data_IF_356015359001
#
_entry.id   IF_356015359001
#
_cell.length_a   1.000
_cell.length_b   1.000
_cell.length_c   1.000
_cell.angle_alpha   90.00
_cell.angle_beta   90.00
_cell.angle_gamma   90.00
#
_symmetry.space_group_name_H-M   'P 1'
#
loop_
_entity.id
_entity.type
_entity.pdbx_description
1 polymer ?
#
# COMPACT_ATOMS: atom_id res chain seq x y z
N UNK A 1 -12.71 -24.49 -17.12
CA UNK A 1 -11.55 -23.68 -15.71
C UNK A 1 -10.65 -22.50 -16.04
N UNK A 2 -11.66 -21.62 -15.91
CA UNK A 2 -11.19 -19.97 -15.60
C UNK A 2 -12.47 -18.67 -15.09
N UNK A 3 -12.40 -18.75 -14.07
CA UNK A 3 -13.40 -17.81 -14.09
C UNK A 3 -12.66 -17.06 -12.99
N UNK A 4 -10.84 -17.07 -12.57
CA UNK A 4 -10.20 -16.14 -11.87
C UNK A 4 -9.52 -15.20 -12.25
N UNK A 5 -9.59 -15.40 -13.24
CA UNK A 5 -8.75 -14.09 -13.64
C UNK A 5 -9.11 -12.51 -13.86
N UNK A 6 -10.53 -12.54 -14.09
CA UNK A 6 -11.55 -11.67 -14.69
C UNK A 6 -11.73 -10.33 -13.51
N UNK A 7 -11.18 -11.22 -12.77
CA UNK A 7 -11.63 -9.85 -11.52
C UNK A 7 -10.20 -9.05 -10.41
N UNK A 8 -9.42 -10.13 -10.33
CA UNK A 8 -7.75 -9.65 -10.46
C UNK A 8 -7.33 -8.43 -11.41
N UNK A 9 -7.40 -9.07 -12.72
CA UNK A 9 -7.06 -8.08 -13.83
C UNK A 9 -7.91 -6.83 -13.67
N UNK A 10 -9.40 -6.88 -13.34
CA UNK A 10 -10.00 -5.56 -13.33
C UNK A 10 -9.34 -4.55 -11.70
N UNK A 11 -8.97 -5.31 -10.67
CA UNK A 11 -8.18 -4.33 -9.96
C UNK A 11 -6.80 -4.22 -9.72
N UNK A 12 -5.83 -4.64 -10.41
CA UNK A 12 -4.87 -4.07 -11.63
C UNK A 12 -4.50 -3.19 -12.14
N UNK A 13 -5.96 -2.86 -13.44
CA UNK A 13 -6.53 -1.92 -13.84
C UNK A 13 -6.62 -0.41 -12.90
N UNK A 14 -7.54 -1.27 -12.12
CA UNK A 14 -7.74 0.23 -11.12
C UNK A 14 -6.66 0.87 -10.29
N UNK A 15 -5.83 -0.16 -9.83
CA UNK A 15 -4.73 0.22 -9.27
C UNK A 15 -3.64 1.17 -9.90
N UNK A 16 -3.57 0.84 -11.45
CA UNK A 16 -2.69 1.57 -12.48
C UNK A 16 -3.30 2.93 -12.71
N UNK A 17 -5.08 2.92 -13.03
CA UNK A 17 -5.82 4.15 -13.14
C UNK A 17 -5.85 5.32 -11.82
N UNK A 18 -5.82 4.25 -10.35
CA UNK A 18 -5.57 5.40 -9.27
C UNK A 18 -4.07 5.99 -9.48
N UNK A 19 -2.51 5.44 -9.86
CA UNK A 19 -1.84 5.67 -9.85
C UNK A 19 -1.84 7.01 -11.13
N UNK A 20 -2.50 6.92 -12.15
CA UNK A 20 -2.59 7.68 -13.07
C UNK A 20 -3.16 8.87 -12.58
N UNK A 21 -4.17 9.24 -11.86
CA UNK A 21 -4.68 10.16 -11.07
C UNK A 21 -3.95 11.14 -9.85
N UNK A 22 -3.57 9.84 -9.37
CA UNK A 22 -2.13 10.16 -8.34
C UNK A 22 -1.19 11.59 -9.16
N UNK A 23 -0.64 11.03 -10.56
CA UNK A 23 -0.01 11.49 -10.84
C UNK A 23 -0.74 13.20 -11.34
N UNK A 24 -1.88 13.15 -11.83
CA UNK A 24 -2.65 14.61 -12.17
C UNK A 24 -3.02 15.18 -11.04
N UNK A 25 -3.40 14.66 -9.45
CA UNK A 25 -2.81 15.09 -8.38
C UNK A 25 -1.93 15.85 -7.82
N UNK A 26 -0.62 15.36 -7.95
CA UNK A 26 0.52 15.83 -7.55
C UNK A 26 0.88 17.24 -8.85
N UNK A 27 0.92 17.10 -9.87
CA UNK A 27 0.19 18.22 -10.94
C UNK A 27 0.29 19.17 -10.45
N UNK A 28 -1.43 18.94 -10.45
CA UNK A 28 -2.51 19.86 -9.91
C UNK A 28 -2.08 20.53 -8.72
N UNK A 29 -1.29 19.78 -8.00
CA UNK A 29 -0.93 20.31 -6.36
C UNK A 29 0.28 21.35 -6.70
N UNK A 30 1.10 20.94 -7.32
CA UNK A 30 2.61 21.74 -7.93
C UNK A 30 1.75 22.89 -8.89
N UNK A 31 0.91 23.23 -9.39
CA UNK A 31 0.46 23.85 -10.54
C UNK A 31 -0.74 25.02 -9.59
N UNK A 32 -1.06 24.60 -8.31
CA UNK A 32 -1.76 24.85 -7.61
C UNK A 32 -0.87 26.55 -6.95
N UNK A 33 0.09 26.63 -6.84
CA UNK A 33 1.00 27.22 -6.01
C UNK A 33 0.77 27.21 -4.33
N UNK A 34 0.49 26.17 -3.69
CA UNK A 34 0.26 26.58 -2.95
C UNK A 34 -1.61 26.58 -2.59
N UNK A 35 -2.00 26.23 -3.39
CA UNK A 35 -3.61 26.41 -3.46
C UNK A 35 -3.83 28.36 -3.67
N UNK A 36 -3.29 28.48 -3.98
CA UNK A 36 -3.76 30.02 -4.75
C UNK A 36 -4.63 30.22 -5.95
N UNK A 37 -4.44 29.45 -6.37
CA UNK A 37 -5.24 29.16 -8.41
C UNK A 37 -6.33 28.14 -7.74
N UNK A 38 -7.57 29.35 -7.80
CA UNK A 38 -8.78 28.36 -7.28
C UNK A 38 -8.95 27.01 -8.94
N UNK A 39 -8.41 27.50 -9.91
CA UNK A 39 -8.96 26.45 -11.00
C UNK A 39 -8.16 24.99 -10.56
N UNK A 40 -6.50 24.63 -10.16
CA UNK A 40 -5.46 23.71 -10.12
C UNK A 40 -6.36 23.56 -8.83
N UNK A 41 -6.59 24.25 -7.78
CA UNK A 41 -6.93 23.64 -6.55
C UNK A 41 -7.91 22.64 -6.98
N UNK A 42 -9.01 23.20 -7.56
CA UNK A 42 -10.06 22.03 -8.05
C UNK A 42 -10.05 20.76 -8.31
N UNK A 43 -9.30 21.24 -9.78
CA UNK A 43 -8.42 19.98 -10.47
C UNK A 43 -7.45 19.26 -9.34
N UNK A 44 -7.17 19.19 -8.53
CA UNK A 44 -6.36 18.83 -7.41
C UNK A 44 -7.39 17.71 -6.47
N UNK A 45 -8.78 18.73 -6.27
CA UNK A 45 -9.57 18.22 -5.21
C UNK A 45 -10.04 16.63 -6.21
N UNK A 46 -10.63 16.94 -7.03
CA UNK A 46 -11.59 16.30 -7.99
C UNK A 46 -9.69 15.03 -8.24
N UNK A 47 -8.62 15.17 -8.71
CA UNK A 47 -7.88 13.72 -8.69
C UNK A 47 -7.61 13.08 -7.22
N UNK A 48 -7.58 14.26 -6.23
CA UNK A 48 -7.28 13.35 -5.18
C UNK A 48 -8.89 12.60 -4.77
N UNK A 49 -10.09 13.08 -4.75
CA UNK A 49 -10.70 11.57 -4.69
C UNK A 49 -11.05 10.32 -5.57
N UNK A 50 -10.60 11.05 -6.59
CA UNK A 50 -10.55 9.66 -7.74
C UNK A 50 -9.42 9.09 -7.61
N UNK A 51 -8.45 9.43 -7.27
CA UNK A 51 -7.17 8.25 -7.12
C UNK A 51 -7.33 7.49 -5.90
N UNK A 52 -7.95 8.48 -5.11
CA UNK A 52 -8.22 7.35 -3.25
C UNK A 52 -9.46 6.59 -3.94
N UNK A 53 -10.89 6.92 -4.19
CA UNK A 53 -11.58 5.94 -4.33
C UNK A 53 -11.32 4.82 -5.37
N UNK A 54 -10.67 5.07 -6.56
CA UNK A 54 -9.72 3.76 -7.64
C UNK A 54 -8.73 3.08 -6.48
N UNK A 55 -7.92 3.63 -6.01
CA UNK A 55 -7.18 2.68 -5.03
C UNK A 55 -7.97 1.79 -4.17
N UNK A 56 -8.90 2.68 -3.61
CA UNK A 56 -9.82 1.80 -2.51
C UNK A 56 -10.33 0.95 -3.40
N UNK A 57 -10.49 0.55 -4.11
CA UNK A 57 -11.60 -0.42 -5.23
C UNK A 57 -10.93 -1.43 -5.34
N UNK A 58 -9.12 -1.31 -5.82
CA UNK A 58 -7.85 -1.95 -6.20
C UNK A 58 -7.92 -2.35 -4.56
N UNK A 59 -7.68 -2.03 -3.49
CA UNK A 59 -7.22 -2.86 -2.78
C UNK A 59 -8.43 -3.64 -1.98
N UNK A 60 -9.32 -3.62 -2.72
CA UNK A 60 -10.60 -5.27 -1.94
C UNK A 60 -9.98 -6.49 -2.19
N UNK A 61 -8.91 -6.73 -3.41
CA UNK A 61 -8.42 -7.38 -3.82
C UNK A 61 -6.94 -7.64 -3.72
N UNK A 62 -6.22 -6.77 -3.59
CA UNK A 62 -5.13 -6.55 -3.74
C UNK A 62 -4.88 -5.91 -2.40
N UNK A 63 -3.63 -7.01 -1.60
CA UNK A 63 -3.01 -6.36 -0.21
C UNK A 63 -2.91 -5.34 -0.25
N UNK A 64 -2.83 -4.48 0.64
CA UNK A 64 -3.07 -3.34 1.47
C UNK A 64 -1.47 -2.58 0.81
N UNK A 65 -0.39 -3.30 1.76
CA UNK A 65 0.86 -2.69 1.55
C UNK A 65 1.57 -3.00 -0.06
N UNK A 66 0.85 -3.85 -1.12
CA UNK A 66 1.76 -4.05 -2.39
C UNK A 66 0.84 -2.97 -2.34
N UNK A 67 -0.54 -2.50 -2.45
CA UNK A 67 -1.55 -1.27 -3.36
C UNK A 67 -0.71 -0.21 -2.88
N UNK A 68 -0.48 -0.12 -1.58
CA UNK A 68 0.48 1.39 -1.64
C UNK A 68 1.51 1.59 -1.54
N UNK A 69 2.49 0.58 -2.33
CA UNK A 69 4.03 0.63 -2.72
C UNK A 69 3.76 0.83 -4.27
N UNK A 70 2.69 0.16 -5.23
CA UNK A 70 2.57 -0.14 -6.04
C UNK A 70 2.40 1.71 -6.91
N UNK A 71 1.21 2.43 -5.67
CA UNK A 71 0.42 3.65 -6.14
C UNK A 71 1.39 4.83 -5.85
N UNK A 72 2.34 4.78 -4.89
CA UNK A 72 2.95 5.71 -4.24
C UNK A 72 4.49 5.44 -5.08
N UNK A 73 4.59 4.45 -5.53
CA UNK A 73 5.70 4.46 -6.32
C UNK A 73 5.18 5.32 -7.99
N UNK A 74 3.86 4.35 -8.76
CA UNK A 74 3.61 5.50 -10.00
C UNK A 74 3.38 7.04 -9.51
N UNK A 75 2.70 7.42 -8.51
CA UNK A 75 3.00 8.80 -8.27
C UNK A 75 3.89 9.57 -8.01
N UNK A 76 5.29 9.21 -7.23
CA UNK A 76 6.50 9.20 -7.21
C UNK A 76 7.20 9.89 -8.62
N UNK A 77 7.29 8.43 -9.22
CA UNK A 77 7.96 8.74 -10.69
C UNK A 77 7.44 9.47 -11.74
N UNK A 78 5.62 9.22 -11.54
CA UNK A 78 5.11 10.35 -12.97
C UNK A 78 5.30 11.62 -12.28
N UNK A 79 4.99 12.13 -10.79
CA UNK A 79 5.38 13.39 -10.81
C UNK A 79 6.76 14.05 -10.54
N UNK A 80 8.01 12.61 -10.32
CA UNK A 80 9.30 13.36 -11.21
C UNK A 80 8.92 13.29 -12.62
N UNK A 81 8.74 12.44 -13.49
CA UNK A 81 8.85 12.35 -14.84
C UNK A 81 8.07 13.77 -15.44
N UNK A 82 7.00 14.07 -15.14
CA UNK A 82 5.96 15.11 -15.71
C UNK A 82 5.87 16.53 -15.18
N UNK A 83 7.05 16.31 -13.74
CA UNK A 83 6.80 17.92 -12.83
C UNK A 83 7.45 19.01 -14.24
N UNK A 84 8.86 18.20 -14.60
CA UNK A 84 9.52 19.12 -15.26
C UNK A 84 9.14 19.42 -16.32
N UNK A 85 8.05 19.06 -17.10
CA UNK A 85 7.75 19.05 -18.24
C UNK A 85 6.47 19.87 -18.47
N UNK A 86 5.89 19.82 -17.35
CA UNK A 86 4.13 21.21 -17.41
C UNK A 86 4.87 22.35 -16.47
N UNK A 87 6.42 22.51 -15.54
CA UNK A 87 6.65 23.66 -14.88
C UNK A 87 7.56 24.41 -15.34
N UNK A 88 8.12 24.19 -16.40
CA UNK A 88 9.37 24.76 -17.13
C UNK A 88 10.42 24.54 -15.92
N UNK A 89 10.24 23.85 -15.49
CA UNK A 89 11.43 23.88 -14.10
C UNK A 89 12.40 22.76 -14.42
N UNK A 90 13.38 22.97 -13.90
CA UNK A 90 14.86 22.65 -14.39
C UNK A 90 14.84 21.08 -13.01
N UNK A 91 14.81 19.79 -13.62
CA UNK A 91 15.35 19.10 -12.06
C UNK A 91 16.92 19.02 -12.52
N UNK A 92 17.51 20.02 -11.34
CA UNK A 92 18.73 19.59 -11.26
C UNK A 92 19.07 17.84 -10.86
N UNK A 93 20.47 17.77 -11.02
CA UNK A 93 20.61 16.48 -10.82
C UNK A 93 20.89 15.81 -9.39
N UNK A 94 21.21 17.08 -8.48
CA UNK A 94 21.13 17.15 -7.19
C UNK A 94 19.71 16.65 -6.66
N UNK A 95 18.75 17.26 -7.45
CA UNK A 95 17.22 16.75 -6.91
C UNK A 95 16.53 15.30 -7.30
N UNK A 96 17.20 14.66 -8.37
CA UNK A 96 16.85 13.72 -8.89
C UNK A 96 17.21 12.56 -8.09
N UNK A 97 18.68 12.84 -7.77
CA UNK A 97 19.42 11.98 -6.51
C UNK A 97 18.82 11.93 -5.79
N UNK A 98 18.46 12.72 -5.01
CA UNK A 98 17.94 12.79 -3.95
C UNK A 98 16.41 12.26 -4.04
N UNK A 99 15.51 12.44 -4.73
CA UNK A 99 14.29 11.67 -5.47
C UNK A 99 14.51 10.41 -5.59
N UNK A 100 15.70 9.78 -6.11
CA UNK A 100 15.58 8.69 -6.40
C UNK A 100 16.28 7.61 -4.67
N UNK A 101 16.73 8.64 -3.87
CA UNK A 101 16.96 8.01 -2.25
C UNK A 101 15.56 8.15 -1.70
N UNK A 102 14.82 8.57 -1.71
CA UNK A 102 13.64 9.01 -1.22
C UNK A 102 12.94 7.52 -2.07
N UNK A 103 12.40 7.70 -3.21
CA UNK A 103 11.82 6.10 -4.15
C UNK A 103 12.48 5.18 -3.33
N UNK A 104 13.69 4.68 -3.71
CA UNK A 104 14.43 3.68 -3.01
C UNK A 104 14.63 3.20 -1.10
N UNK A 105 14.27 4.44 -0.44
CA UNK A 105 13.59 4.27 1.17
C UNK A 105 12.22 3.94 1.13
N UNK A 106 11.31 4.23 0.34
CA UNK A 106 9.73 3.68 0.14
C UNK A 106 9.97 2.24 -0.14
N UNK A 107 10.65 1.83 -1.35
CA UNK A 107 10.91 0.78 -1.50
C UNK A 107 11.33 -0.35 -0.97
N UNK A 108 12.39 0.10 -0.07
CA UNK A 108 12.91 -0.89 1.25
C UNK A 108 12.32 -1.01 2.22
N UNK A 109 11.31 0.24 2.79
CA UNK A 109 10.44 0.12 3.81
C UNK A 109 9.38 -0.84 3.17
N UNK A 110 9.20 -0.96 2.29
CA UNK A 110 7.89 -2.08 1.76
C UNK A 110 8.51 -3.47 1.69
N UNK A 111 9.98 -3.70 1.69
CA UNK A 111 10.99 -5.25 1.74
C UNK A 111 10.72 -5.14 3.22
N UNK A 112 10.95 -4.19 3.95
CA UNK A 112 11.11 -4.62 5.47
C UNK A 112 9.70 -5.00 6.01
N UNK A 113 8.56 -4.21 5.62
CA UNK A 113 7.57 -5.42 6.12
C UNK A 113 7.76 -6.73 5.83
N UNK A 114 8.20 -7.12 6.97
CA UNK A 114 7.75 -9.01 6.81
C UNK A 114 6.35 -8.83 7.08
N UNK A 115 5.83 -10.06 7.36
CA UNK A 115 4.16 -10.49 7.68
C UNK A 115 5.00 -10.96 9.08
N UNK A 116 5.16 -10.73 10.49
CA UNK A 116 5.23 -10.84 11.57
C UNK A 116 3.53 -10.73 12.19
N UNK A 117 2.71 -11.75 11.16
CA UNK A 117 1.36 -12.27 11.68
C UNK A 117 1.72 -14.10 11.53
N UNK A 118 2.92 -14.39 11.54
CA UNK A 118 2.73 -15.78 12.04
C UNK A 118 1.71 -15.77 13.12
N UNK A 119 0.80 -16.42 13.54
CA UNK A 119 0.25 -16.42 14.86
C UNK A 119 1.02 -16.87 15.97
N UNK A 120 1.31 -16.10 16.74
CA UNK A 120 2.11 -16.64 17.89
C UNK A 120 1.70 -17.77 18.58
N UNK A 121 2.30 -19.07 18.51
CA UNK A 121 2.33 -20.27 18.94
C UNK A 121 1.25 -20.03 19.52
N UNK A 122 0.00 -20.48 20.08
CA UNK A 122 -1.05 -20.60 20.48
C UNK A 122 0.06 -20.91 21.87
N UNK A 123 -0.05 -20.82 22.70
CA UNK A 123 0.42 -21.29 23.93
C UNK A 123 0.01 -22.50 24.21
N UNK A 124 0.57 -23.57 24.03
CA UNK A 124 0.23 -24.95 24.09
C UNK A 124 -0.66 -24.79 26.09
N UNK A 125 -2.15 -25.14 26.01
CA UNK A 125 -2.97 -25.21 26.65
C UNK A 125 -2.23 -26.24 27.27
N UNK A 126 -1.63 -26.44 28.65
CA UNK A 126 -1.38 -27.57 29.19
C UNK A 126 -2.36 -29.06 29.08
N UNK A 127 -2.00 -30.19 28.33
CA UNK A 127 -2.68 -30.68 27.87
C UNK A 127 -3.74 -31.21 29.22
N UNK A 128 -4.08 -30.97 30.18
CA UNK A 128 -5.32 -30.92 31.53
C UNK A 128 -5.62 -32.94 30.97
N UNK A 129 -5.55 -33.20 29.96
CA UNK A 129 -6.29 -35.40 29.81
C UNK A 129 -5.59 -35.53 30.39
N UNK A 130 -4.08 -35.51 30.15
CA UNK A 130 -2.95 -35.90 31.00
C UNK A 130 -3.14 -36.21 32.19
N UNK A 131 -3.38 -34.99 32.99
CA UNK A 131 -2.97 -34.36 34.59
C UNK A 131 -4.61 -35.36 34.76
N UNK A 132 -5.61 -35.68 34.34
CA UNK A 132 -6.69 -35.94 34.76
C UNK A 132 -6.75 -37.27 34.36
N UNK A 133 -5.96 -37.78 33.34
CA UNK A 133 -6.27 -39.47 33.64
C UNK A 133 -5.10 -40.33 34.46
N UNK A 134 -3.94 -39.37 35.23
CA UNK A 134 -2.86 -39.42 36.22
C UNK A 134 -3.34 -39.38 37.15
N UNK A 135 -4.39 -38.47 37.62
CA UNK A 135 -4.94 -38.30 38.70
C UNK A 135 -6.44 -39.06 39.45
N UNK A 136 -6.56 -40.19 38.17
CA UNK A 136 -8.04 -40.92 38.28
C UNK A 136 -7.05 -42.30 38.54
N UNK A 137 -5.81 -42.87 37.92
CA UNK A 137 -4.91 -44.10 38.45
C UNK A 137 -4.80 -43.69 39.10
N UNK A 138 -4.29 -42.90 39.78
CA UNK A 138 -3.44 -42.82 41.70
C UNK A 138 -4.41 -42.85 42.40
N UNK A 139 -5.58 -42.41 42.02
CA UNK A 139 -6.96 -42.32 43.28
C UNK A 139 -7.75 -43.67 43.16
N UNK A 140 -7.98 -44.59 42.35
CA UNK A 140 -8.27 -46.05 41.73
C UNK A 140 -7.33 -46.82 42.96
N UNK A 141 -6.03 -46.87 42.81
CA UNK A 141 -5.01 -47.78 42.97
C UNK A 141 -5.21 -47.53 44.87
N UNK A 142 -5.65 -47.09 45.57
CA UNK A 142 -5.79 -46.50 47.01
C UNK A 142 -7.13 -47.18 48.02
N UNK A 143 -7.65 -47.73 46.75
CA UNK A 143 -8.92 -48.24 47.25
C UNK A 143 -9.13 -49.76 47.17
#
# INVERSE_FOLDING_TARGET
MSHTDRSSANSWLMLLLAGGFEIGYALSVGGSHGFTRLSWSLVAVVFFLLTLWALSVALRTIDVGIGYAVWAGIGAAGAALLGPFFFDESLTVTQAVWLGVIIAGVVWLKLADRPENAPAAAPETPDTRGLATEARETQGAQR
#
